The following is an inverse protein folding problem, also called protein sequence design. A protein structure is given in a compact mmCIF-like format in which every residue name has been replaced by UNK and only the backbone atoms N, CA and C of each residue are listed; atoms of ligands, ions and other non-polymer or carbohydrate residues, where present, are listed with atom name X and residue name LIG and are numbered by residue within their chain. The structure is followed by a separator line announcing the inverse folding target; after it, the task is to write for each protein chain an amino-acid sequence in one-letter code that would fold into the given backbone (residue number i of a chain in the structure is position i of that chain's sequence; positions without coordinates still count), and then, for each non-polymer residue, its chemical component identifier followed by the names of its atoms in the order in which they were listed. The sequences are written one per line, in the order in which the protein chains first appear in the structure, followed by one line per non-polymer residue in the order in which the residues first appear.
data_IF_411532213619
#
_entry.id   IF_411532213619
#
_cell.length_a   1.000
_cell.length_b   1.000
_cell.length_c   1.000
_cell.angle_alpha   90.00
_cell.angle_beta   90.00
_cell.angle_gamma   90.00
#
_symmetry.space_group_name_H-M   'P 1'
#
loop_
_entity.id
_entity.type
_entity.pdbx_description
1 polymer ?
#
# COMPACT_ATOMS: atom_id res chain seq x y z
N UNK A 1 38.35 38.96 -2.18
CA UNK A 1 38.53 37.69 -1.42
C UNK A 1 37.14 37.86 -0.74
N UNK A 2 35.98 37.01 -1.20
CA UNK A 2 34.69 36.70 -0.59
C UNK A 2 34.98 35.83 0.10
N UNK A 3 34.32 35.37 1.25
CA UNK A 3 34.47 33.72 2.20
C UNK A 3 32.66 33.29 1.29
N UNK A 4 33.06 32.23 1.84
CA UNK A 4 32.21 31.06 1.18
C UNK A 4 30.70 31.28 2.08
N UNK A 5 29.44 31.65 0.64
CA UNK A 5 28.14 31.43 1.36
C UNK A 5 28.33 30.06 2.23
N UNK A 6 27.94 30.01 3.12
CA UNK A 6 27.16 29.17 4.37
C UNK A 6 26.25 28.82 4.12
N UNK A 7 25.75 27.92 3.45
CA UNK A 7 24.21 27.10 3.54
C UNK A 7 23.98 26.68 4.65
N UNK A 8 23.58 27.44 5.23
CA UNK A 8 22.32 27.17 6.76
C UNK A 8 21.97 25.76 6.60
N UNK A 9 22.63 24.55 7.14
CA UNK A 9 21.13 23.33 7.15
C UNK A 9 19.77 24.00 7.94
N UNK A 10 18.60 23.23 7.68
CA UNK A 10 17.48 24.25 7.78
C UNK A 10 17.09 23.70 9.81
N UNK A 11 16.76 24.79 10.26
CA UNK A 11 16.51 24.60 11.54
C UNK A 11 15.52 23.31 11.93
N UNK A 12 15.39 22.99 13.31
CA UNK A 12 14.48 22.23 13.55
C UNK A 12 13.12 22.29 13.02
N UNK A 13 13.14 23.78 13.86
CA UNK A 13 11.77 24.44 13.41
C UNK A 13 11.21 24.39 12.16
N UNK A 14 12.07 24.46 10.82
CA UNK A 14 11.50 24.32 9.52
C UNK A 14 11.52 22.82 8.99
N UNK A 15 11.69 21.90 9.58
CA UNK A 15 11.71 20.57 9.36
C UNK A 15 10.28 20.34 9.97
N UNK A 16 9.92 20.99 11.15
CA UNK A 16 8.76 20.48 11.62
C UNK A 16 7.44 20.64 11.38
N UNK A 17 7.59 22.14 10.54
CA UNK A 17 6.72 22.76 9.94
C UNK A 17 6.38 22.34 8.36
N UNK A 18 7.43 21.64 7.75
CA UNK A 18 7.02 21.10 6.42
C UNK A 18 6.33 19.78 6.77
N UNK A 19 6.46 18.82 7.75
CA UNK A 19 6.19 17.64 8.58
C UNK A 19 4.90 17.81 8.77
N UNK A 20 4.18 19.09 9.85
CA UNK A 20 3.13 19.32 9.70
C UNK A 20 2.05 19.72 8.43
N UNK A 21 2.48 20.02 7.60
CA UNK A 21 1.93 19.88 6.43
C UNK A 21 1.72 18.94 5.30
N UNK A 22 2.91 18.18 5.81
CA UNK A 22 2.51 16.90 5.00
C UNK A 22 1.39 15.97 5.29
N UNK A 23 1.61 15.49 7.08
CA UNK A 23 0.37 15.45 7.83
C UNK A 23 -0.52 15.82 7.36
N UNK A 24 -1.24 17.18 7.64
CA UNK A 24 -2.20 17.57 7.55
C UNK A 24 -2.86 17.43 5.95
N UNK A 25 -2.23 17.58 4.76
CA UNK A 25 -2.35 17.33 3.35
C UNK A 25 -2.67 15.78 3.68
N UNK A 26 -2.16 14.83 3.70
CA UNK A 26 -2.26 13.12 3.55
C UNK A 26 -4.22 13.36 4.36
N UNK A 27 -4.22 13.78 5.69
CA UNK A 27 -5.67 13.92 6.20
C UNK A 27 -6.93 14.65 5.15
N UNK A 28 -6.32 16.15 4.59
CA UNK A 28 -7.43 16.57 4.10
C UNK A 28 -7.65 15.99 2.61
N UNK A 29 -6.59 15.71 2.00
CA UNK A 29 -6.21 15.35 0.73
C UNK A 29 -7.21 13.71 0.64
N UNK A 30 -7.30 12.90 1.30
CA UNK A 30 -8.28 11.70 1.75
C UNK A 30 -8.84 11.62 2.15
N UNK A 31 -9.66 12.60 2.85
CA UNK A 31 -11.27 12.47 3.03
C UNK A 31 -11.98 13.62 2.28
N UNK A 32 -11.83 14.94 1.54
CA UNK A 32 -12.12 15.51 0.67
C UNK A 32 -11.67 15.76 -0.62
N UNK A 33 -10.37 15.10 -1.18
CA UNK A 33 -9.79 14.98 -2.41
C UNK A 33 -9.07 16.05 -2.71
N UNK A 34 -8.22 16.42 -3.68
CA UNK A 34 -7.08 17.62 -3.92
C UNK A 34 -8.23 18.56 -4.43
N UNK A 35 -9.30 18.47 -5.06
CA UNK A 35 -10.00 19.66 -5.89
C UNK A 35 -10.66 20.88 -4.54
N UNK A 36 -11.22 20.07 -3.86
CA UNK A 36 -12.12 20.66 -2.54
C UNK A 36 -10.88 21.20 -1.35
N UNK A 37 -9.99 21.11 -1.51
CA UNK A 37 -8.97 21.19 0.03
C UNK A 37 -8.23 22.08 -0.51
N UNK A 38 -8.37 23.36 -0.03
CA UNK A 38 -8.10 24.77 -0.28
C UNK A 38 -6.15 24.75 0.42
N UNK A 39 -5.34 25.71 -0.44
CA UNK A 39 -3.95 26.03 0.55
C UNK A 39 -4.66 26.96 1.84
N UNK A 40 -5.42 27.73 2.30
CA UNK A 40 -5.44 28.61 3.10
C UNK A 40 -6.04 27.47 4.14
N UNK A 41 -7.20 25.98 3.67
CA UNK A 41 -7.13 25.15 4.92
C UNK A 41 -6.37 24.37 5.61
N UNK A 42 -5.30 23.71 4.84
CA UNK A 42 -3.97 23.54 4.56
C UNK A 42 -3.44 23.93 5.35
N UNK A 43 -2.77 25.33 5.32
CA UNK A 43 -1.87 26.13 6.32
C UNK A 43 -2.72 26.71 7.45
N UNK A 44 -3.80 26.74 7.54
CA UNK A 44 -4.51 27.03 9.14
C UNK A 44 -4.39 25.90 9.74
N UNK A 45 -4.93 24.72 9.47
CA UNK A 45 -4.93 23.09 9.91
C UNK A 45 -3.08 22.85 10.48
N UNK A 46 -2.47 23.27 9.51
CA UNK A 46 -0.94 22.87 9.88
C UNK A 46 -0.34 24.04 10.77
N UNK A 47 -0.92 25.20 11.13
CA UNK A 47 -0.60 26.28 11.92
C UNK A 47 0.82 26.62 11.47
N UNK A 48 0.65 27.05 9.58
CA UNK A 48 1.62 28.11 9.15
C UNK A 48 0.86 28.90 8.40
N UNK A 49 1.72 29.74 7.78
CA UNK A 49 1.72 30.66 6.58
C UNK A 49 1.57 29.95 5.66
N UNK A 50 0.51 30.33 4.55
CA UNK A 50 0.06 29.86 3.78
C UNK A 50 1.25 29.65 2.92
N UNK A 51 2.22 30.84 2.31
CA UNK A 51 3.46 30.94 1.89
C UNK A 51 4.42 29.81 2.09
N UNK A 52 4.24 29.10 3.16
CA UNK A 52 5.10 27.82 3.13
C UNK A 52 5.06 27.13 2.72
N UNK A 53 3.47 26.61 2.06
CA UNK A 53 3.08 25.68 0.92
C UNK A 53 4.05 25.87 -0.03
N UNK A 54 4.06 26.83 -0.55
CA UNK A 54 5.13 27.39 -1.83
C UNK A 54 6.66 27.31 -1.26
N UNK A 55 6.86 27.64 -0.66
CA UNK A 55 7.88 27.69 0.04
C UNK A 55 8.99 25.80 0.03
N UNK A 56 8.03 25.32 0.73
CA UNK A 56 8.29 23.54 1.03
C UNK A 56 8.38 22.85 -0.26
N UNK A 57 6.97 23.13 -1.06
CA UNK A 57 6.03 22.14 -1.61
C UNK A 57 6.25 22.70 -3.54
N UNK A 58 6.50 24.36 -3.48
CA UNK A 58 6.08 24.75 -5.16
C UNK A 58 4.53 25.27 -5.08
N UNK A 59 3.72 24.22 -4.70
CA UNK A 59 2.63 24.65 -4.56
C UNK A 59 1.51 23.63 -4.26
N UNK A 60 0.38 23.70 -4.29
CA UNK A 60 -0.93 22.64 -3.50
C UNK A 60 -0.76 21.36 -4.54
N UNK A 61 -0.29 21.66 -5.50
CA UNK A 61 0.11 20.29 -6.88
C UNK A 61 1.52 19.84 -5.76
N UNK A 62 2.19 20.44 -5.83
CA UNK A 62 3.35 20.39 -4.97
C UNK A 62 3.29 19.07 -3.72
N UNK A 63 2.56 19.79 -2.86
CA UNK A 63 2.07 19.16 -1.74
C UNK A 63 1.72 18.08 -1.77
N UNK A 64 0.77 17.76 -3.10
CA UNK A 64 0.06 16.89 -2.79
C UNK A 64 0.51 15.35 -3.46
N UNK A 65 1.33 15.76 -4.36
CA UNK A 65 2.69 14.49 -4.70
C UNK A 65 3.52 14.00 -4.09
N UNK A 66 4.03 15.32 -2.43
CA UNK A 66 4.69 14.76 -1.71
C UNK A 66 3.80 13.84 -0.73
N UNK A 67 2.75 14.57 -0.30
CA UNK A 67 1.63 13.58 0.24
C UNK A 67 1.50 12.15 0.00
N UNK A 68 1.41 12.22 -1.56
CA UNK A 68 1.28 10.51 -2.55
C UNK A 68 2.56 9.92 -2.08
N UNK A 69 3.63 10.49 -2.52
CA UNK A 69 4.70 9.69 -2.88
C UNK A 69 5.47 9.28 -1.47
N UNK A 70 6.17 10.45 -0.35
CA UNK A 70 6.59 10.29 0.54
C UNK A 70 6.33 9.14 1.81
N UNK A 71 4.98 9.04 2.26
CA UNK A 71 4.95 8.04 2.78
C UNK A 71 5.21 6.74 2.62
N UNK A 72 5.39 6.11 1.38
CA UNK A 72 5.48 4.95 0.74
C UNK A 72 6.68 4.38 0.55
N UNK A 73 7.46 3.95 1.64
CA UNK A 73 8.48 2.48 1.21
C UNK A 73 7.90 1.28 0.85
N UNK A 74 8.35 0.62 -0.29
CA UNK A 74 7.37 -0.12 -1.45
C UNK A 74 8.49 -1.44 -0.64
N UNK A 75 9.79 -1.04 -0.48
CA UNK A 75 11.42 -2.17 -0.38
C UNK A 75 10.83 -2.85 0.75
N UNK A 76 10.54 -2.53 1.90
CA UNK A 76 9.83 -3.29 3.22
C UNK A 76 8.95 -3.98 3.00
N UNK A 77 7.96 -3.71 2.45
CA UNK A 77 6.83 -4.71 1.95
C UNK A 77 7.12 -5.73 0.93
N UNK A 78 8.03 -5.64 -0.18
CA UNK A 78 8.28 -6.45 -0.75
C UNK A 78 9.27 -7.58 -0.35
N UNK A 79 10.06 -7.07 0.43
CA UNK A 79 11.14 -7.76 1.49
C UNK A 79 10.33 -8.95 1.69
N UNK A 80 9.24 -9.00 2.21
CA UNK A 80 8.28 -9.68 3.38
C UNK A 80 7.61 -10.85 1.86
N UNK A 81 8.09 -11.11 1.08
CA UNK A 81 7.36 -12.01 0.44
C UNK A 81 7.82 -12.67 -0.97
N UNK A 82 9.26 -11.90 -1.49
CA UNK A 82 9.71 -12.14 -2.11
C UNK A 82 11.15 -13.26 -2.43
N UNK A 83 11.75 -13.55 -1.03
CA UNK A 83 12.54 -14.57 -0.68
C UNK A 83 12.14 -16.16 -1.43
N UNK A 84 12.69 -16.49 -2.61
CA UNK A 84 12.89 -17.41 -3.31
C UNK A 84 12.52 -18.55 -2.66
N UNK A 85 13.16 -19.00 -1.14
CA UNK A 85 13.21 -19.84 -0.22
C UNK A 85 11.59 -19.78 0.23
N UNK A 86 10.91 -19.01 0.37
CA UNK A 86 9.65 -19.18 0.98
C UNK A 86 8.79 -19.65 0.54
N UNK A 87 7.90 -21.27 1.31
CA UNK A 87 6.80 -21.33 0.70
C UNK A 87 5.44 -20.51 0.08
N UNK A 88 4.76 -21.29 -1.21
CA UNK A 88 3.90 -20.46 -1.39
C UNK A 88 2.98 -19.10 -0.67
N UNK A 89 2.65 -20.30 0.61
CA UNK A 89 1.67 -20.08 1.77
C UNK A 89 2.31 -19.06 2.54
N UNK A 90 3.50 -19.02 2.71
CA UNK A 90 4.27 -17.66 4.32
C UNK A 90 4.57 -16.68 3.05
N UNK A 91 5.22 -16.92 1.35
CA UNK A 91 4.88 -15.27 0.59
C UNK A 91 4.04 -14.86 0.45
N UNK A 92 2.50 -15.49 0.30
CA UNK A 92 1.32 -14.73 0.21
C UNK A 92 1.03 -14.33 1.69
N UNK A 93 1.56 -14.66 2.95
CA UNK A 93 1.10 -14.40 3.95
C UNK A 93 1.90 -12.98 3.84
N UNK A 94 3.21 -13.04 3.75
CA UNK A 94 4.10 -12.29 4.06
C UNK A 94 3.15 -10.95 3.23
N UNK A 95 2.72 -10.82 1.78
CA UNK A 95 2.26 -10.52 0.77
C UNK A 95 1.14 -9.73 1.48
N UNK A 96 -0.01 -10.08 2.26
CA UNK A 96 -1.05 -9.73 2.62
C UNK A 96 -0.66 -8.94 3.87
N UNK A 97 0.36 -9.64 4.23
CA UNK A 97 0.82 -8.43 5.73
C UNK A 97 0.78 -7.02 5.69
N UNK A 98 1.66 -6.63 4.61
CA UNK A 98 1.93 -5.45 3.76
C UNK A 98 0.28 -4.77 3.82
N UNK A 99 -0.99 -5.33 3.20
CA UNK A 99 -2.21 -4.78 3.30
C UNK A 99 -2.22 -4.20 4.39
N UNK A 100 -2.34 -5.32 5.28
CA UNK A 100 -2.75 -5.66 6.77
C UNK A 100 -2.00 -3.97 7.92
N UNK A 101 -0.92 -4.51 7.55
CA UNK A 101 -0.04 -3.20 8.29
C UNK A 101 -0.30 -1.63 8.87
N UNK A 102 -1.19 -1.07 7.85
CA UNK A 102 -1.97 0.29 7.51
C UNK A 102 -3.16 0.24 8.54
N UNK A 103 -3.67 -0.98 8.65
CA UNK A 103 -5.01 -1.60 9.92
C UNK A 103 -4.46 -1.54 11.17
N UNK A 104 -3.39 -1.86 11.37
CA UNK A 104 -2.25 -1.88 12.32
C UNK A 104 -1.81 -0.99 13.36
N UNK A 105 -1.43 0.16 12.01
CA UNK A 105 -0.54 1.27 12.75
C UNK A 105 -1.23 2.26 12.86
N UNK A 106 -2.43 2.04 12.61
CA UNK A 106 -3.67 3.68 13.35
C UNK A 106 -3.81 3.90 12.22
N UNK A 107 -4.74 5.29 12.54
CA UNK A 107 -5.20 6.33 11.50
C UNK A 107 -4.48 7.15 10.48
N UNK A 108 -2.99 7.20 10.92
CA UNK A 108 -2.54 7.68 9.97
C UNK A 108 -1.79 7.28 8.86
N UNK A 109 -1.52 5.74 8.77
CA UNK A 109 -1.12 4.63 7.76
C UNK A 109 -2.54 4.65 6.82
N UNK A 110 -3.60 4.60 7.58
CA UNK A 110 -5.05 4.39 7.53
C UNK A 110 -5.27 5.51 6.32
N UNK A 111 -4.98 6.66 6.62
CA UNK A 111 -5.22 7.90 5.52
C UNK A 111 -4.59 8.06 4.20
N UNK A 112 -3.02 7.61 4.21
CA UNK A 112 -1.96 7.32 3.66
C UNK A 112 -3.20 6.54 2.44
N UNK A 113 -3.23 5.19 3.24
CA UNK A 113 -3.94 4.17 2.23
C UNK A 113 -4.76 4.82 1.33
N UNK A 114 -5.94 4.90 1.91
CA UNK A 114 -7.25 6.14 2.09
C UNK A 114 -7.01 6.82 0.47
N UNK A 115 -5.92 7.90 0.43
CA UNK A 115 -4.90 8.94 -0.58
C UNK A 115 -5.01 8.19 -1.73
N UNK A 116 -3.86 7.03 -1.66
CA UNK A 116 -4.14 6.12 -2.85
C UNK A 116 -5.07 5.46 -3.62
N UNK A 117 -5.82 5.08 -2.98
CA UNK A 117 -7.61 4.36 -3.24
C UNK A 117 -8.09 5.41 -3.94
N UNK A 118 -8.11 6.71 -3.39
CA UNK A 118 -9.02 7.67 -4.06
C UNK A 118 -8.04 8.17 -4.99
N UNK A 119 -6.96 8.32 -5.45
CA UNK A 119 -6.19 8.91 -6.72
C UNK A 119 -6.77 7.24 -7.52
N UNK A 120 -6.85 6.49 -7.67
CA UNK A 120 -7.28 5.00 -8.10
C UNK A 120 -8.60 5.50 -8.59
N UNK A 121 -9.43 5.94 -7.79
CA UNK A 121 -11.21 5.71 -8.16
C UNK A 121 -11.37 7.12 -8.77
N UNK A 122 -10.47 8.06 -8.34
CA UNK A 122 -10.92 9.47 -8.66
C UNK A 122 -9.49 10.09 -9.23
N UNK A 123 -8.54 10.07 -10.53
CA UNK A 123 -7.54 10.07 -10.73
C UNK A 123 -7.20 11.67 -10.73
N UNK A 124 -6.21 12.51 -9.76
CA UNK A 124 -6.15 14.21 -10.36
C UNK A 124 -5.28 14.45 -11.25
N UNK A 125 -5.22 13.43 -12.14
CA UNK A 125 -4.04 13.79 -13.46
C UNK A 125 -2.43 14.32 -12.76
N UNK A 126 -2.62 14.77 -11.50
CA UNK A 126 -1.25 15.31 -11.20
C UNK A 126 0.10 14.18 -10.64
N UNK A 127 -0.33 13.09 -10.52
CA UNK A 127 0.48 11.76 -10.56
C UNK A 127 0.98 11.17 -11.32
N UNK A 128 1.84 11.84 -12.31
CA UNK A 128 2.06 11.42 -13.81
C UNK A 128 2.84 9.83 -13.73
N UNK A 129 2.10 9.00 -14.42
CA UNK A 129 2.67 7.39 -14.12
C UNK A 129 2.78 6.98 -12.79
N UNK A 130 2.68 7.91 -11.39
CA UNK A 130 3.09 7.62 -10.08
C UNK A 130 1.82 6.52 -9.38
N UNK A 131 0.77 5.94 -10.08
CA UNK A 131 -0.37 5.39 -9.92
C UNK A 131 0.69 3.42 -9.84
N UNK A 132 0.36 3.85 -11.27
CA UNK A 132 0.62 2.93 -12.21
C UNK A 132 2.37 2.58 -11.30
N UNK A 133 3.68 3.40 -11.09
CA UNK A 133 5.00 2.91 -10.98
C UNK A 133 4.96 2.72 -9.58
N UNK A 134 3.80 3.44 -8.45
CA UNK A 134 3.98 3.04 -6.89
C UNK A 134 3.34 1.24 -6.98
N UNK A 135 2.83 0.85 -7.39
CA UNK A 135 2.07 -0.01 -7.72
C UNK A 135 2.62 -1.25 -8.44
N UNK A 136 3.29 -0.72 -9.73
CA UNK A 136 4.05 -2.11 -10.83
C UNK A 136 4.76 -3.16 -9.49
N UNK A 137 5.78 -2.15 -9.00
CA UNK A 137 6.35 -3.31 -8.08
C UNK A 137 6.06 -4.53 -7.70
N UNK A 138 5.15 -3.76 -6.60
CA UNK A 138 4.30 -5.23 -5.84
C UNK A 138 3.70 -6.16 -6.77
N UNK A 139 2.91 -5.49 -7.39
CA UNK A 139 2.22 -6.48 -8.79
C UNK A 139 3.80 -7.35 -9.51
N UNK A 140 4.34 -6.62 -9.98
CA UNK A 140 5.58 -7.75 -10.68
C UNK A 140 6.24 -8.81 -9.76
N UNK A 141 6.33 -8.40 -8.75
CA UNK A 141 6.80 -9.72 -7.60
C UNK A 141 6.21 -10.01 -7.33
N UNK A 142 4.54 -9.88 -7.17
CA UNK A 142 3.78 -11.23 -6.93
C UNK A 142 3.50 -12.10 -8.38
N UNK A 143 3.53 -11.39 -9.27
CA UNK A 143 3.47 -12.30 -10.69
C UNK A 143 5.12 -13.08 -10.62
N UNK A 144 5.79 -12.90 -10.47
CA UNK A 144 7.37 -13.66 -10.16
C UNK A 144 7.06 -14.26 -9.32
N UNK A 145 6.74 -14.32 -8.33
CA UNK A 145 6.38 -15.20 -7.06
C UNK A 145 5.12 -16.65 -7.91
N UNK A 146 4.78 -16.10 -8.58
CA UNK A 146 3.72 -16.70 -9.07
C UNK A 146 4.31 -17.90 -10.22
N UNK A 147 5.21 -16.95 -11.42
CA UNK A 147 5.37 -17.66 -12.37
C UNK A 147 6.37 -18.62 -11.74
N UNK A 148 7.37 -18.64 -10.94
CA UNK A 148 8.30 -19.58 -9.99
C UNK A 148 7.34 -20.78 -9.43
N UNK A 149 6.47 -20.16 -8.74
CA UNK A 149 5.36 -21.59 -8.15
C UNK A 149 4.39 -22.37 -9.52
N UNK A 150 4.11 -21.82 -10.74
CA UNK A 150 3.77 -22.36 -11.64
C UNK A 150 4.97 -23.32 -12.29
N UNK A 151 6.83 -22.60 -12.58
CA UNK A 151 7.31 -23.24 -13.17
C UNK A 151 7.49 -22.91 -14.41
N UNK A 152 6.58 -21.50 -15.11
CA UNK A 152 6.21 -20.94 -16.01
C UNK A 152 7.47 -19.97 -16.47
N UNK A 153 7.96 -20.08 -17.70
CA UNK A 153 9.31 -19.02 -18.48
C UNK A 153 8.90 -17.65 -17.97
N UNK A 154 7.23 -17.50 -18.56
CA UNK A 154 6.86 -16.10 -18.22
C UNK A 154 5.69 -16.11 -17.84
N UNK A 155 4.87 -14.89 -17.89
CA UNK A 155 3.55 -14.90 -17.09
C UNK A 155 2.66 -14.52 -18.50
N UNK A 156 1.78 -15.67 -18.35
CA UNK A 156 0.56 -15.53 -19.39
C UNK A 156 -0.75 -14.37 -18.74
N UNK A 157 -1.37 -14.13 -19.68
CA UNK A 157 -2.54 -13.22 -19.40
C UNK A 157 -3.48 -14.05 -18.32
N UNK A 158 -3.59 -15.23 -18.31
CA UNK A 158 -4.23 -16.24 -16.88
C UNK A 158 -3.72 -15.53 -15.78
N UNK A 159 -2.23 -15.37 -15.60
CA UNK A 159 -1.47 -15.58 -14.47
C UNK A 159 -1.84 -13.93 -14.15
N UNK A 160 -1.53 -13.32 -15.34
CA UNK A 160 -1.69 -11.79 -14.63
C UNK A 160 -2.98 -11.57 -14.16
N UNK A 161 -4.45 -11.99 -14.74
CA UNK A 161 -5.63 -12.04 -13.76
C UNK A 161 -5.61 -12.76 -12.35
N UNK A 162 -4.78 -13.75 -12.39
CA UNK A 162 -5.09 -14.48 -11.29
C UNK A 162 -3.99 -13.56 -9.97
N UNK A 163 -2.78 -12.61 -10.53
CA UNK A 163 -2.36 -11.86 -9.93
C UNK A 163 -3.22 -10.40 -9.07
N UNK A 164 -3.95 -9.87 -10.25
CA UNK A 164 -4.92 -9.28 -9.91
C UNK A 164 -5.66 -9.46 -9.33
N UNK A 165 -6.80 -10.46 -9.38
CA UNK A 165 -7.42 -11.04 -8.32
C UNK A 165 -6.85 -11.27 -6.58
N UNK A 166 -6.02 -11.67 -6.68
CA UNK A 166 -4.98 -12.00 -5.13
C UNK A 166 -4.74 -10.35 -4.75
N UNK A 167 -5.21 -9.55 -5.59
CA UNK A 167 -4.15 -8.07 -5.32
C UNK A 167 -5.56 -7.47 -4.59
N UNK A 168 -6.57 -8.03 -5.42
CA UNK A 168 -8.03 -7.19 -5.59
C UNK A 168 -8.68 -7.54 -4.05
N UNK A 169 -8.26 -8.98 -3.38
CA UNK A 169 -8.59 -9.23 -1.81
C UNK A 169 -8.41 -8.48 -1.07
N UNK A 170 -6.54 -7.84 -1.30
CA UNK A 170 -6.01 -7.31 -0.27
C UNK A 170 -7.23 -5.47 -0.20
N UNK A 171 -7.18 -5.47 -1.38
CA UNK A 171 -7.70 -3.97 -1.85
C UNK A 171 -8.72 -3.91 -1.29
N UNK A 172 -9.70 -4.88 -1.32
CA UNK A 172 -11.26 -4.61 -1.04
C UNK A 172 -11.46 -4.45 0.63
N UNK A 173 -10.65 -4.80 1.77
CA UNK A 173 -10.56 -4.40 2.76
C UNK A 173 -10.60 -3.03 3.10
N UNK A 174 -9.47 -2.49 2.36
CA UNK A 174 -9.80 -0.92 2.20
C UNK A 174 -10.79 0.06 2.03
N UNK A 175 -11.02 -0.65 0.91
CA UNK A 175 -11.98 0.34 0.28
C UNK A 175 -13.82 -0.36 1.06
N UNK A 176 -13.72 -1.38 1.43
CA UNK A 176 -15.06 -1.76 2.27
C UNK A 176 -15.33 -1.23 3.96
N UNK A 177 -14.37 -0.73 3.98
CA UNK A 177 -14.07 -0.95 5.77
C UNK A 177 -15.65 -0.47 6.57
N UNK A 178 -15.50 0.50 6.05
CA UNK A 178 -17.23 0.95 7.27
C UNK A 178 -18.57 0.55 6.06
N UNK A 179 -18.47 -0.25 4.99
CA UNK A 179 -19.57 -1.26 4.84
C UNK A 179 -19.54 -2.36 5.44
N UNK A 180 -18.51 -2.84 5.60
CA UNK A 180 -18.11 -4.62 5.67
C UNK A 180 -18.83 -4.04 7.25
N UNK A 181 -18.28 -3.10 8.16
CA UNK A 181 -18.50 -3.43 9.52
C UNK A 181 -19.91 -2.70 9.69
N UNK A 182 -20.60 -2.36 8.55
CA UNK A 182 -22.10 -2.09 8.65
C UNK A 182 -22.60 -3.24 8.79
N UNK A 183 -22.72 -4.11 7.48
CA UNK A 183 -22.87 -5.30 7.27
C UNK A 183 -23.16 -6.42 8.06
N UNK A 184 -22.04 -6.39 8.75
CA UNK A 184 -21.47 -7.63 9.85
C UNK A 184 -20.54 -6.98 11.02
N UNK A 185 -21.29 -5.91 12.01
CA UNK A 185 -21.00 -5.71 13.06
C UNK A 185 -19.88 -6.57 13.68
N UNK A 186 -18.41 -6.17 13.74
CA UNK A 186 -17.52 -6.36 14.88
C UNK A 186 -16.02 -6.63 13.29
N UNK A 187 -16.90 -7.36 12.47
CA UNK A 187 -16.21 -7.73 11.73
C UNK A 187 -14.62 -7.49 11.20
N UNK A 188 -14.10 -5.90 11.39
CA UNK A 188 -13.15 -5.85 11.14
C UNK A 188 -12.69 -4.87 12.96
N UNK A 189 -13.47 -4.50 13.60
CA UNK A 189 -13.14 -3.76 15.09
C UNK A 189 -13.01 -5.13 16.09
N UNK A 190 -13.70 -6.07 16.16
CA UNK A 190 -13.40 -7.53 17.30
C UNK A 190 -11.76 -7.82 17.71
N UNK A 191 -11.72 -7.89 18.75
CA UNK A 191 -10.13 -8.70 19.27
C UNK A 191 -9.82 -9.44 18.16
N UNK A 192 -9.15 -9.29 17.73
CA UNK A 192 -8.46 -10.59 16.88
C UNK A 192 -8.74 -10.00 15.11
N UNK A 193 -9.51 -9.46 14.82
CA UNK A 193 -10.11 -9.14 13.63
C UNK A 193 -9.52 -9.12 12.59
N UNK A 194 -8.27 -8.44 12.46
CA UNK A 194 -7.13 -8.51 11.38
C UNK A 194 -6.37 -9.26 11.36
N UNK A 195 -5.83 -9.89 12.29
CA UNK A 195 -5.30 -11.62 12.00
C UNK A 195 -6.09 -12.60 11.46
N UNK A 196 -7.65 -12.63 11.73
CA UNK A 196 -8.54 -13.89 11.08
C UNK A 196 -8.82 -12.98 9.49
N UNK A 197 -8.60 -11.73 9.12
CA UNK A 197 -8.81 -11.08 8.21
C UNK A 197 -7.73 -11.95 6.82
N UNK A 198 -6.36 -11.71 7.65
CA UNK A 198 -4.99 -12.33 7.16
C UNK A 198 -5.16 -13.72 6.99
N UNK A 199 -5.87 -14.77 8.08
CA UNK A 199 -5.57 -16.06 7.72
C UNK A 199 -6.79 -16.02 6.57
N UNK A 200 -7.92 -15.31 6.15
CA UNK A 200 -8.59 -15.65 5.43
C UNK A 200 -8.54 -15.26 4.10
N UNK A 201 -7.59 -13.97 3.71
CA UNK A 201 -6.74 -13.77 2.61
C UNK A 201 -6.18 -14.93 2.12
N UNK A 202 -5.19 -15.52 2.80
CA UNK A 202 -4.07 -16.05 2.73
C UNK A 202 -4.82 -17.33 2.12
N UNK A 203 -5.76 -18.07 2.50
CA UNK A 203 -6.67 -19.39 2.05
C UNK A 203 -7.21 -18.80 1.27
N UNK A 204 -7.53 -18.05 0.80
CA UNK A 204 -8.56 -17.57 -0.56
C UNK A 204 -7.48 -17.15 -1.33
N UNK A 205 -6.34 -17.01 -1.53
CA UNK A 205 -5.49 -16.85 -2.57
C UNK A 205 -4.95 -17.89 -2.42
N UNK A 206 -4.35 -18.93 -1.63
CA UNK A 206 -4.47 -20.51 -1.84
C UNK A 206 -5.28 -21.36 -2.89
N UNK A 207 -6.27 -20.94 -2.46
CA UNK A 207 -7.59 -21.85 -3.34
C UNK A 207 -7.64 -21.57 -4.85
N UNK A 208 -7.93 -19.93 -4.98
CA UNK A 208 -7.53 -19.23 -6.22
C UNK A 208 -6.51 -19.96 -7.53
N UNK A 209 -5.08 -20.12 -6.19
CA UNK A 209 -3.85 -20.40 -7.06
C UNK A 209 -3.94 -22.22 -7.60
N UNK A 210 -4.79 -23.16 -6.40
CA UNK A 210 -5.05 -24.18 -6.85
C UNK A 210 -5.96 -24.56 -7.46
N UNK A 211 -6.84 -23.86 -7.86
CA UNK A 211 -8.00 -23.49 -8.80
C UNK A 211 -7.11 -23.53 -10.27
N UNK A 212 -6.08 -22.63 -10.26
CA UNK A 212 -5.73 -22.39 -11.22
C UNK A 212 -4.42 -23.63 -11.79
N UNK A 213 -3.76 -23.97 -10.90
CA UNK A 213 -3.22 -25.54 -11.16
C UNK A 213 -3.77 -26.92 -11.81
N UNK A 214 -5.04 -26.71 -11.32
CA UNK A 214 -6.08 -27.74 -11.83
C UNK A 214 -6.12 -27.03 -12.86
N UNK A 215 -6.58 -26.05 -13.40
CA UNK A 215 -7.08 -25.52 -14.79
C UNK A 215 -5.73 -25.56 -15.60
N UNK A 216 -4.30 -25.88 -15.24
CA UNK A 216 -3.33 -26.15 -15.82
C UNK A 216 -2.79 -27.85 -15.88
N UNK A 217 -3.73 -28.47 -15.68
CA UNK A 217 -3.51 -30.00 -15.44
C UNK A 217 -2.31 -30.00 -14.33
N UNK A 218 -1.71 -29.54 -13.05
CA UNK A 218 -0.33 -29.85 -12.69
C UNK A 218 -1.08 -29.75 -11.09
N UNK A 219 -0.28 -30.71 -10.45
CA UNK A 219 -0.68 -31.35 -9.40
C UNK A 219 -0.31 -30.17 -8.57
N UNK A 220 -1.13 -29.68 -7.41
CA UNK A 220 -1.38 -29.00 -6.60
C UNK A 220 -0.42 -29.63 -5.29
N UNK A 221 0.93 -28.96 -5.05
CA UNK A 221 2.26 -29.03 -4.27
C UNK A 221 1.97 -28.08 -3.27
N UNK A 222 0.88 -27.38 -3.19
CA UNK A 222 0.68 -26.38 -1.50
C UNK A 222 0.46 -27.51 0.08
N UNK A 223 0.46 -28.59 -0.60
CA UNK A 223 0.53 -29.62 0.60
C UNK A 223 1.27 -29.87 1.39
N UNK A 224 2.29 -30.46 0.94
CA UNK A 224 3.86 -30.68 1.65
C UNK A 224 4.35 -30.13 2.96
N UNK A 225 3.35 -29.89 3.64
CA UNK A 225 4.29 -29.35 5.12
C UNK A 225 3.66 -30.00 6.11
N UNK A 226 4.42 -31.11 5.67
CA UNK A 226 4.20 -32.15 7.35
C UNK A 226 5.52 -32.07 7.93
N UNK A 227 5.49 -31.23 9.10
CA UNK A 227 6.87 -31.71 9.91
C UNK A 227 7.20 -33.04 10.32
N UNK A 228 8.60 -34.01 9.68
CA UNK A 228 8.84 -35.08 10.20
C UNK A 228 9.38 -34.74 11.31
N UNK A 229 8.42 -35.54 12.09
CA UNK A 229 8.89 -36.01 13.78
C UNK A 229 10.05 -37.33 13.63
N UNK A 230 10.81 -36.53 13.88
CA UNK A 230 12.07 -37.42 14.57
C UNK A 230 11.74 -38.49 15.68
N UNK A 231 12.25 -39.44 14.99
CA UNK A 231 12.42 -40.87 16.24
C UNK A 231 13.17 -40.69 16.91
#
# INVERSE_FOLDING_TARGET
MNPPTDFARPSADTSDARLRLLRVAIRLFAHQGFAKTSTRELAEAAQVNVAAISYYFGDKAGLYRAAFLEPMDPTEDLARFTDPALPLADALAGFYAGFLEPLRQGDEARLCTKLHLREMLESTGLIDNGLASSIQPLHDALVALLVRHFGLAEADAELQRLAICIEGLGVQLHVGLDINEAIAPGINTAPGAIDRWHATLVQAALAMVKAEAARRGRPDDSTQSTPRTPT
#
